data_IF_970241076407
#
_entry.id   IF_970241076407
#
_cell.length_a   1.000
_cell.length_b   1.000
_cell.length_c   1.000
_cell.angle_alpha   90.00
_cell.angle_beta   90.00
_cell.angle_gamma   90.00
#
_symmetry.space_group_name_H-M   'P 1'
#
loop_
_entity.id
_entity.type
_entity.pdbx_description
1 polymer ?
2 non-polymer ?
3 non-polymer ?
4 water ?
#
# COMPACT_ATOMS: atom_id res chain seq x y z
N UNK A 1 8.60 -19.15 12.28
CA UNK A 1 9.08 -19.47 10.91
C UNK A 1 9.32 -18.18 10.13
N UNK A 2 9.53 -18.27 8.80
CA UNK A 2 9.72 -17.05 8.04
C UNK A 2 8.44 -16.22 8.15
N UNK A 3 8.46 -15.07 7.50
CA UNK A 3 7.23 -14.28 7.28
C UNK A 3 6.71 -14.75 5.94
N UNK A 4 5.39 -14.83 5.80
CA UNK A 4 4.78 -15.21 4.53
C UNK A 4 4.37 -13.98 3.73
N UNK A 5 4.64 -14.05 2.45
CA UNK A 5 4.44 -12.94 1.49
C UNK A 5 3.83 -13.44 0.20
N UNK A 6 3.07 -12.57 -0.44
CA UNK A 6 2.47 -12.82 -1.77
C UNK A 6 2.79 -11.66 -2.68
N UNK A 7 3.09 -11.95 -3.93
CA UNK A 7 3.22 -10.93 -4.98
C UNK A 7 1.83 -10.50 -5.47
N UNK A 8 1.64 -9.22 -5.69
CA UNK A 8 0.35 -8.71 -6.12
C UNK A 8 0.43 -7.32 -6.74
N UNK A 9 -0.59 -6.91 -7.45
CA UNK A 9 -0.82 -5.53 -7.84
C UNK A 9 -2.08 -5.03 -7.16
N UNK A 10 -2.21 -3.71 -7.08
CA UNK A 10 -3.41 -3.03 -6.55
C UNK A 10 -3.96 -2.11 -7.64
N UNK A 11 -5.29 -2.00 -7.72
CA UNK A 11 -5.94 -0.93 -8.51
C UNK A 11 -7.03 -0.29 -7.67
N UNK A 12 -7.18 1.02 -7.76
CA UNK A 12 -8.20 1.75 -6.98
C UNK A 12 -9.58 1.39 -7.55
N UNK A 13 -10.64 1.86 -6.90
CA UNK A 13 -12.00 1.44 -7.28
C UNK A 13 -12.44 2.12 -8.56
N UNK A 14 -11.67 3.12 -8.98
CA UNK A 14 -11.86 3.83 -10.27
C UNK A 14 -11.18 3.02 -11.37
N UNK A 15 -10.38 2.01 -10.98
CA UNK A 15 -9.63 1.05 -11.83
C UNK A 15 -8.35 1.70 -12.35
N UNK A 16 -7.79 2.65 -11.59
CA UNK A 16 -6.43 3.19 -11.85
C UNK A 16 -5.36 2.26 -11.29
N UNK A 17 -4.30 2.04 -12.05
CA UNK A 17 -3.12 1.27 -11.69
C UNK A 17 -2.10 2.19 -11.00
N UNK A 18 -1.18 1.55 -10.25
CA UNK A 18 -0.11 2.28 -9.53
C UNK A 18 1.24 2.06 -10.22
N UNK A 19 2.04 3.10 -10.38
CA UNK A 19 3.38 2.93 -11.02
C UNK A 19 4.41 3.74 -10.22
N UNK A 20 5.64 3.22 -10.12
CA UNK A 20 6.81 4.02 -9.69
C UNK A 20 7.09 5.01 -10.83
N UNK A 21 7.20 6.30 -10.55
CA UNK A 21 7.37 7.31 -11.62
C UNK A 21 8.57 8.23 -11.37
N UNK A 22 9.09 8.27 -10.14
CA UNK A 22 10.23 9.10 -9.74
C UNK A 22 10.85 8.54 -8.46
N UNK A 23 12.06 9.00 -8.06
CA UNK A 23 12.86 8.31 -7.04
C UNK A 23 12.03 7.49 -6.04
N UNK A 24 11.18 8.14 -5.26
CA UNK A 24 10.41 7.54 -4.13
C UNK A 24 8.92 7.86 -4.30
N UNK A 25 8.40 7.71 -5.51
CA UNK A 25 7.09 8.29 -5.90
C UNK A 25 6.26 7.23 -6.62
N UNK A 26 5.05 6.99 -6.12
CA UNK A 26 4.04 6.08 -6.73
C UNK A 26 2.91 6.94 -7.30
N UNK A 27 2.47 6.66 -8.53
CA UNK A 27 1.37 7.42 -9.18
C UNK A 27 0.26 6.46 -9.61
N UNK A 28 -0.97 6.98 -9.57
CA UNK A 28 -2.22 6.30 -9.98
C UNK A 28 -2.65 6.87 -11.33
N UNK A 29 -2.75 6.01 -12.33
CA UNK A 29 -3.27 6.42 -13.65
C UNK A 29 -3.98 5.24 -14.26
N UNK A 30 -4.86 5.62 -15.19
CA UNK A 30 -5.54 4.65 -16.05
C UNK A 30 -4.51 4.04 -17.00
N UNK A 31 -4.47 2.70 -17.05
CA UNK A 31 -3.46 1.87 -17.74
C UNK A 31 -4.15 0.68 -18.39
N UNK A 32 -3.76 0.33 -19.62
CA UNK A 32 -4.24 -0.89 -20.26
C UNK A 32 -3.27 -1.22 -21.38
N UNK A 33 -3.15 -2.49 -21.67
CA UNK A 33 -2.31 -2.99 -22.78
C UNK A 33 -0.85 -3.02 -22.40
N UNK A 34 0.01 -2.65 -23.35
CA UNK A 34 1.49 -2.80 -23.19
C UNK A 34 1.92 -2.04 -21.94
N UNK A 35 1.41 -0.82 -21.73
CA UNK A 35 1.85 0.06 -20.63
C UNK A 35 1.62 -0.63 -19.26
N UNK A 36 0.95 -1.79 -19.21
CA UNK A 36 0.57 -2.42 -17.90
C UNK A 36 1.80 -2.99 -17.22
N UNK A 37 2.83 -3.33 -17.98
CA UNK A 37 4.14 -3.77 -17.45
C UNK A 37 4.68 -2.69 -16.52
N UNK A 38 4.28 -1.42 -16.62
CA UNK A 38 4.86 -0.32 -15.82
C UNK A 38 4.31 -0.40 -14.39
N UNK A 39 3.24 -1.13 -14.16
CA UNK A 39 2.62 -1.08 -12.82
C UNK A 39 3.54 -1.69 -11.76
N UNK A 40 3.40 -1.22 -10.54
CA UNK A 40 4.22 -1.68 -9.42
C UNK A 40 3.69 -3.02 -8.96
N UNK A 41 4.61 -3.95 -8.77
CA UNK A 41 4.33 -5.23 -8.11
C UNK A 41 4.77 -5.14 -6.68
N UNK A 42 3.82 -5.41 -5.81
CA UNK A 42 4.02 -5.44 -4.36
C UNK A 42 4.39 -6.84 -3.89
N UNK A 43 5.20 -6.91 -2.86
CA UNK A 43 5.28 -8.09 -2.00
C UNK A 43 4.52 -7.76 -0.74
N UNK A 44 3.34 -8.36 -0.56
CA UNK A 44 2.49 -8.12 0.63
C UNK A 44 2.86 -9.14 1.65
N UNK A 45 3.41 -8.72 2.78
CA UNK A 45 3.81 -9.61 3.90
C UNK A 45 2.68 -9.64 4.96
N UNK A 46 2.45 -10.81 5.56
CA UNK A 46 1.42 -10.97 6.59
C UNK A 46 2.13 -10.89 7.94
N UNK A 47 1.97 -9.81 8.65
CA UNK A 47 2.83 -9.40 9.76
C UNK A 47 2.11 -9.49 11.09
N UNK A 48 2.88 -9.34 12.14
CA UNK A 48 2.36 -9.29 13.53
C UNK A 48 1.48 -8.07 13.71
N UNK A 49 0.36 -8.25 14.39
CA UNK A 49 -0.51 -7.13 14.76
C UNK A 49 -1.90 -7.62 15.16
N UNK A 50 -2.70 -6.72 15.71
CA UNK A 50 -4.14 -6.95 16.04
C UNK A 50 -4.90 -7.40 14.77
N UNK A 51 -5.68 -8.48 14.83
CA UNK A 51 -6.27 -9.14 13.65
C UNK A 51 -7.73 -9.55 13.95
N UNK A 52 -8.61 -9.48 12.96
CA UNK A 52 -9.99 -10.03 13.03
C UNK A 52 -10.37 -10.60 11.66
N UNK A 53 -11.60 -11.12 11.52
CA UNK A 53 -11.97 -11.87 10.29
C UNK A 53 -11.64 -11.03 9.06
N UNK A 54 -12.02 -9.75 9.09
CA UNK A 54 -11.97 -8.94 7.85
C UNK A 54 -10.88 -7.86 7.93
N UNK A 55 -10.00 -7.92 8.94
CA UNK A 55 -8.94 -6.91 9.26
C UNK A 55 -7.61 -7.62 9.49
N UNK A 56 -6.68 -7.51 8.55
CA UNK A 56 -5.46 -8.39 8.51
C UNK A 56 -4.26 -7.47 8.39
N UNK A 57 -3.31 -7.51 9.33
CA UNK A 57 -2.16 -6.59 9.29
C UNK A 57 -1.14 -7.05 8.26
N UNK A 58 -0.78 -6.11 7.36
CA UNK A 58 0.19 -6.40 6.26
C UNK A 58 1.27 -5.32 6.22
N UNK A 59 2.36 -5.64 5.56
CA UNK A 59 3.31 -4.64 5.07
C UNK A 59 3.26 -4.72 3.55
N UNK A 60 3.53 -3.59 2.93
CA UNK A 60 3.57 -3.46 1.45
C UNK A 60 4.96 -3.07 1.02
N UNK A 61 5.76 -4.05 0.64
CA UNK A 61 7.06 -3.85 0.03
C UNK A 61 6.99 -3.83 -1.47
N UNK A 62 7.90 -3.19 -2.19
CA UNK A 62 8.00 -3.29 -3.65
C UNK A 62 8.75 -4.57 -3.98
N UNK A 63 8.24 -5.35 -4.92
CA UNK A 63 8.87 -6.65 -5.23
C UNK A 63 10.36 -6.51 -5.56
N UNK A 64 11.15 -7.29 -4.82
CA UNK A 64 12.64 -7.43 -4.90
C UNK A 64 13.30 -6.05 -4.82
N UNK A 65 12.71 -5.16 -4.01
CA UNK A 65 13.34 -3.86 -3.67
C UNK A 65 13.27 -3.74 -2.17
N UNK A 66 14.26 -3.08 -1.59
CA UNK A 66 14.29 -2.82 -0.12
C UNK A 66 13.57 -1.50 0.14
N UNK A 67 12.30 -1.45 -0.28
CA UNK A 67 11.44 -0.24 -0.18
C UNK A 67 10.08 -0.70 0.32
N UNK A 68 9.58 0.01 1.29
CA UNK A 68 8.27 -0.29 1.93
C UNK A 68 7.46 0.98 1.98
N UNK A 69 6.16 0.87 1.78
CA UNK A 69 5.25 1.95 2.18
C UNK A 69 5.30 2.10 3.70
N UNK A 70 5.24 3.35 4.13
CA UNK A 70 5.55 3.79 5.51
C UNK A 70 4.70 5.02 5.88
N UNK A 71 4.13 5.04 7.10
CA UNK A 71 3.31 6.16 7.55
C UNK A 71 4.09 6.88 8.65
N UNK A 72 4.39 8.14 8.39
CA UNK A 72 5.14 8.95 9.38
C UNK A 72 4.52 10.34 9.41
N UNK A 73 4.80 11.05 10.52
CA UNK A 73 4.45 12.47 10.53
C UNK A 73 5.44 13.25 9.68
N UNK A 74 4.94 14.10 8.79
CA UNK A 74 5.83 14.99 8.02
C UNK A 74 5.22 16.37 8.08
N UNK A 75 6.09 17.36 8.36
CA UNK A 75 5.64 18.75 8.61
C UNK A 75 4.33 18.62 9.40
N UNK A 76 4.35 17.81 10.46
CA UNK A 76 3.25 17.63 11.46
C UNK A 76 1.98 16.95 10.93
N UNK A 77 2.02 16.21 9.83
CA UNK A 77 0.81 15.49 9.32
C UNK A 77 1.15 14.00 9.09
N UNK A 78 0.20 13.06 9.32
CA UNK A 78 0.34 11.65 8.88
C UNK A 78 0.50 11.68 7.35
N UNK A 79 1.60 11.13 6.86
CA UNK A 79 1.87 11.06 5.41
C UNK A 79 2.33 9.65 5.05
N UNK A 80 2.17 9.36 3.78
CA UNK A 80 2.63 8.10 3.16
C UNK A 80 4.00 8.38 2.58
N UNK A 81 4.97 7.53 2.82
CA UNK A 81 6.26 7.62 2.14
C UNK A 81 6.72 6.23 1.73
N UNK A 82 7.65 6.19 0.79
CA UNK A 82 8.40 4.97 0.46
C UNK A 82 9.65 5.06 1.27
N UNK A 83 10.00 4.08 2.04
CA UNK A 83 11.16 4.10 2.94
C UNK A 83 12.09 2.93 2.61
N UNK A 84 13.39 3.21 2.52
CA UNK A 84 14.50 2.23 2.32
C UNK A 84 14.79 1.49 3.63
N UNK A 85 15.08 0.18 3.55
CA UNK A 85 15.46 -0.61 4.74
C UNK A 85 16.74 -1.41 4.42
N UNK A 86 17.28 -2.04 5.45
CA UNK A 86 18.44 -2.94 5.25
C UNK A 86 17.94 -4.21 4.61
N UNK A 87 18.34 -4.57 3.37
CA UNK A 87 17.77 -5.74 2.71
C UNK A 87 18.11 -7.06 3.38
N UNK A 88 19.08 -7.06 4.30
CA UNK A 88 19.42 -8.30 5.06
C UNK A 88 18.33 -8.61 6.08
N UNK A 89 17.52 -7.63 6.47
CA UNK A 89 16.68 -7.77 7.69
C UNK A 89 15.18 -7.77 7.36
N UNK A 90 14.83 -7.61 6.11
CA UNK A 90 13.41 -7.46 5.66
C UNK A 90 13.13 -8.43 4.52
N UNK A 91 11.88 -8.90 4.37
CA UNK A 91 10.82 -8.61 5.30
C UNK A 91 11.02 -9.42 6.58
N UNK A 92 10.29 -9.03 7.58
CA UNK A 92 10.27 -9.79 8.85
C UNK A 92 8.86 -9.84 9.38
N UNK A 93 8.61 -10.77 10.30
CA UNK A 93 7.23 -10.93 10.80
C UNK A 93 6.86 -9.74 11.69
N UNK A 94 7.76 -9.28 12.54
CA UNK A 94 7.53 -8.15 13.45
C UNK A 94 7.97 -6.83 12.78
N UNK A 95 7.21 -6.39 11.78
CA UNK A 95 7.53 -5.10 11.12
C UNK A 95 7.19 -3.96 12.08
N UNK A 96 8.02 -2.92 12.08
CA UNK A 96 7.76 -1.69 12.85
C UNK A 96 6.42 -1.08 12.47
N UNK A 97 5.78 -0.39 13.39
CA UNK A 97 4.36 -0.01 13.23
C UNK A 97 4.15 0.93 12.05
N UNK A 98 5.10 1.77 11.68
CA UNK A 98 4.94 2.71 10.55
C UNK A 98 4.76 1.94 9.23
N UNK A 99 5.16 0.67 9.18
CA UNK A 99 5.08 -0.15 7.95
C UNK A 99 3.78 -0.94 7.90
N UNK A 100 2.96 -0.94 8.95
CA UNK A 100 1.83 -1.87 9.06
C UNK A 100 0.56 -1.13 8.62
N UNK A 101 -0.17 -1.84 7.76
CA UNK A 101 -1.52 -1.44 7.32
C UNK A 101 -2.47 -2.54 7.75
N UNK A 102 -3.65 -2.14 8.16
CA UNK A 102 -4.77 -3.06 8.33
C UNK A 102 -5.50 -3.17 7.00
N UNK A 103 -5.38 -4.33 6.38
CA UNK A 103 -6.08 -4.64 5.13
C UNK A 103 -7.50 -5.07 5.51
N UNK A 104 -8.46 -4.26 5.16
CA UNK A 104 -9.88 -4.43 5.57
C UNK A 104 -10.71 -4.78 4.34
N UNK A 105 -11.50 -5.84 4.42
CA UNK A 105 -12.32 -6.30 3.29
C UNK A 105 -13.74 -5.79 3.55
N UNK A 106 -14.25 -4.84 2.76
CA UNK A 106 -15.70 -4.44 2.88
C UNK A 106 -16.29 -4.43 1.47
N UNK A 107 -17.39 -5.17 1.30
CA UNK A 107 -18.20 -5.19 0.06
C UNK A 107 -17.26 -5.43 -1.13
N UNK A 108 -16.49 -6.49 -1.03
CA UNK A 108 -15.72 -7.06 -2.16
C UNK A 108 -14.64 -6.07 -2.59
N UNK A 109 -14.30 -5.09 -1.75
CA UNK A 109 -13.16 -4.16 -1.97
C UNK A 109 -12.24 -4.20 -0.75
N UNK A 110 -11.04 -3.66 -0.91
CA UNK A 110 -10.04 -3.61 0.18
C UNK A 110 -9.76 -2.16 0.52
N UNK A 111 -9.60 -1.86 1.79
CA UNK A 111 -9.06 -0.58 2.25
C UNK A 111 -7.80 -0.93 3.04
N UNK A 112 -6.83 -0.01 3.02
CA UNK A 112 -5.58 -0.20 3.76
C UNK A 112 -5.47 0.98 4.73
N UNK A 113 -5.82 0.71 5.99
CA UNK A 113 -5.75 1.71 7.07
C UNK A 113 -4.34 1.68 7.68
N UNK A 114 -3.75 2.83 7.92
CA UNK A 114 -2.51 2.87 8.75
C UNK A 114 -2.70 2.27 10.15
N UNK A 115 -1.92 1.27 10.55
CA UNK A 115 -1.93 0.76 11.94
C UNK A 115 -1.51 1.92 12.84
N UNK A 116 -0.54 2.70 12.44
CA UNK A 116 0.04 3.79 13.29
C UNK A 116 -0.98 4.91 13.46
N UNK A 117 -1.74 5.27 12.43
CA UNK A 117 -2.63 6.44 12.43
C UNK A 117 -4.03 5.95 12.11
N UNK A 118 -4.83 5.62 13.14
CA UNK A 118 -6.18 5.10 12.94
C UNK A 118 -7.00 6.06 12.07
N UNK A 119 -7.74 5.47 11.14
CA UNK A 119 -8.67 6.14 10.23
C UNK A 119 -8.00 7.02 9.17
N UNK A 120 -6.72 6.76 8.94
CA UNK A 120 -5.95 7.28 7.79
C UNK A 120 -5.69 6.10 6.85
N UNK A 121 -5.92 6.34 5.57
CA UNK A 121 -6.02 5.27 4.54
C UNK A 121 -5.12 5.60 3.36
N UNK A 122 -4.55 4.53 2.79
CA UNK A 122 -3.96 4.67 1.43
C UNK A 122 -5.07 5.17 0.48
N UNK A 123 -4.78 6.24 -0.23
CA UNK A 123 -5.74 7.02 -1.02
C UNK A 123 -5.17 7.35 -2.40
N UNK A 124 -6.07 7.54 -3.38
CA UNK A 124 -5.70 8.13 -4.66
C UNK A 124 -6.65 9.29 -4.93
N UNK A 125 -6.21 10.15 -5.83
CA UNK A 125 -7.06 11.25 -6.34
C UNK A 125 -7.90 10.75 -7.50
N UNK A 126 -8.99 11.47 -7.78
CA UNK A 126 -9.77 11.21 -9.01
C UNK A 126 -8.99 11.55 -10.30
N UNK A 127 -8.23 12.63 -10.29
CA UNK A 127 -7.38 13.02 -11.43
C UNK A 127 -6.31 11.96 -11.69
N UNK A 128 -5.87 11.90 -12.92
CA UNK A 128 -4.79 11.01 -13.42
C UNK A 128 -3.44 11.58 -12.99
N UNK A 129 -2.50 10.68 -12.72
CA UNK A 129 -1.06 11.01 -12.59
C UNK A 129 -0.78 11.85 -11.37
N UNK A 130 -1.50 11.61 -10.28
CA UNK A 130 -1.26 12.28 -8.99
C UNK A 130 -0.75 11.24 -7.98
N UNK A 131 -0.03 11.71 -6.95
CA UNK A 131 0.59 10.82 -5.98
C UNK A 131 -0.47 9.96 -5.28
N UNK A 132 -0.03 8.78 -4.90
CA UNK A 132 -0.71 7.99 -3.84
C UNK A 132 -0.37 8.64 -2.51
N UNK A 133 -1.32 8.74 -1.60
CA UNK A 133 -1.11 9.49 -0.35
C UNK A 133 -1.88 8.87 0.78
N UNK A 134 -1.67 9.36 1.99
CA UNK A 134 -2.44 8.97 3.15
C UNK A 134 -3.53 10.01 3.42
N UNK A 135 -4.75 9.54 3.40
CA UNK A 135 -5.93 10.42 3.50
C UNK A 135 -6.65 10.10 4.75
N UNK A 136 -7.09 11.16 5.47
CA UNK A 136 -7.62 11.09 6.85
C UNK A 136 -9.13 10.88 6.89
N UNK A 137 -9.74 10.47 5.77
CA UNK A 137 -11.13 9.94 5.79
C UNK A 137 -11.35 8.97 4.62
N UNK A 138 -12.00 7.83 4.94
CA UNK A 138 -12.61 6.87 3.97
C UNK A 138 -13.99 7.42 3.53
N UNK A 139 -14.14 8.75 3.40
CA UNK A 139 -15.34 9.43 2.85
C UNK A 139 -14.95 10.63 1.98
N UNK A 140 -15.76 10.99 0.95
CA UNK A 140 -15.57 12.18 0.09
C UNK A 140 -15.06 11.85 -1.32
N UNK A 141 -14.28 12.76 -1.93
CA UNK A 141 -13.88 12.72 -3.37
C UNK A 141 -12.68 11.79 -3.58
N UNK A 142 -11.75 11.73 -2.62
CA UNK A 142 -10.59 10.80 -2.70
C UNK A 142 -11.02 9.34 -2.58
N UNK A 143 -10.23 8.47 -3.21
CA UNK A 143 -10.57 7.07 -3.36
C UNK A 143 -9.76 6.27 -2.33
N UNK A 144 -10.41 5.45 -1.53
CA UNK A 144 -9.78 4.68 -0.43
C UNK A 144 -10.05 3.19 -0.60
N UNK A 145 -10.68 2.75 -1.71
CA UNK A 145 -11.06 1.35 -1.98
C UNK A 145 -10.21 0.83 -3.12
N UNK A 146 -9.77 -0.40 -3.02
CA UNK A 146 -8.89 -1.04 -3.99
C UNK A 146 -9.36 -2.44 -4.27
N UNK A 147 -8.89 -3.01 -5.38
CA UNK A 147 -8.87 -4.45 -5.61
C UNK A 147 -7.44 -4.94 -5.74
N UNK A 148 -7.21 -6.20 -5.41
CA UNK A 148 -5.87 -6.83 -5.49
C UNK A 148 -5.93 -7.84 -6.63
N UNK A 149 -4.83 -7.93 -7.37
CA UNK A 149 -4.63 -8.99 -8.39
C UNK A 149 -3.43 -9.79 -7.93
N UNK A 150 -3.50 -11.08 -7.92
CA UNK A 150 -2.41 -11.97 -7.50
C UNK A 150 -1.52 -12.16 -8.73
N UNK A 151 -0.21 -12.15 -8.48
CA UNK A 151 0.85 -12.23 -9.53
C UNK A 151 1.68 -13.50 -9.26
N UNK A 152 2.19 -14.13 -10.31
CA UNK A 152 3.14 -15.29 -10.21
C UNK A 152 4.35 -14.88 -9.37
X LIG B 1 11.28 -13.48 10.57
X LIG B 1 12.73 -13.50 10.59
X LIG B 1 10.75 -14.64 11.26
X LIG B 1 10.83 -12.28 11.22
X LIG B 1 10.82 -13.49 9.20
X LIG C 1 13.48 1.69 13.74
X LIG C 1 13.44 0.99 12.45
X LIG C 1 14.06 0.81 14.74
X LIG C 1 14.26 2.89 13.60
X LIG C 1 12.14 2.04 14.18
X LIG D 1 7.25 12.72 -2.48
X LIG D 1 6.71 12.26 -3.77
X LIG D 1 6.88 11.86 -1.33
X LIG D 1 5.39 11.55 -1.25
X LIG D 1 5.01 10.96 -2.54
X LIG D 1 4.47 7.26 -1.87
X LIG D 1 4.47 9.17 -3.81
X LIG D 1 4.69 8.74 -1.46
X LIG D 1 4.71 9.62 -2.70
X LIG D 1 5.22 11.88 -3.68
X LIG D 1 4.54 6.44 -0.85
X LIG D 1 3.31 6.99 -2.48
X LIG D 1 5.38 6.82 -2.70
#
# INVERSE_FOLDING_TARGET
>A
APVRSLNCTLRDSQQKSLVMSGPYELKALHLQGQDMEQQVVFSMSFVQGEESNDKIPVALGLKEKNLYLSCVLKDDKPTLQLESVDPKNYPKKKMEKRFVFNKIEINNKLEFESAQFPNWYISTSQAENMPVFLGGTKGGQDITDFTMQFVSS
>B hetero
1 SO4 S O1 O2 O3 O4
>C hetero
1 SO4 S O1 O2 O3 O4
>D hetero
1 S7A N1 C4 C5 C6 N C O C1 C2 C3 F F1 F2
#
